data_IF_300969669362
#
_entry.id   IF_300969669362
#
_cell.length_a   1.000
_cell.length_b   1.000
_cell.length_c   1.000
_cell.angle_alpha   90.00
_cell.angle_beta   90.00
_cell.angle_gamma   90.00
#
_symmetry.space_group_name_H-M   'P 1'
#
loop_
_entity.id
_entity.type
_entity.pdbx_description
1 polymer ?
#
# COMPACT_ATOMS: atom_id res chain seq x y z
N UNK A 1 25.04 -25.25 -17.54
CA UNK A 1 24.04 -25.02 -18.02
C UNK A 1 24.39 -23.40 -18.90
N UNK A 2 23.76 -23.25 -19.66
CA UNK A 2 24.02 -21.97 -20.49
C UNK A 2 23.82 -20.75 -19.48
N UNK A 3 24.71 -19.77 -19.49
CA UNK A 3 24.33 -18.44 -18.41
C UNK A 3 23.85 -17.66 -19.87
N UNK A 4 22.24 -16.74 -19.00
CA UNK A 4 21.94 -16.36 -20.70
C UNK A 4 22.00 -14.98 -20.09
N UNK A 5 22.09 -13.87 -20.99
CA UNK A 5 22.08 -12.79 -20.84
C UNK A 5 20.74 -11.76 -20.73
N UNK A 6 20.56 -11.09 -19.85
CA UNK A 6 18.80 -10.46 -19.86
C UNK A 6 18.84 -8.93 -20.26
N UNK A 7 18.64 -8.13 -21.09
CA UNK A 7 18.60 -6.28 -21.05
C UNK A 7 17.57 -6.23 -20.19
N UNK A 8 18.29 -5.05 -18.85
CA UNK A 8 17.01 -4.45 -18.19
C UNK A 8 17.34 -3.17 -18.91
N UNK A 9 16.10 -2.47 -19.08
CA UNK A 9 15.88 -0.87 -19.45
C UNK A 9 15.34 -0.25 -17.90
N UNK A 10 16.37 0.50 -17.07
CA UNK A 10 16.36 0.62 -15.64
C UNK A 10 15.80 2.35 -16.34
N UNK A 11 15.22 2.50 -15.34
CA UNK A 11 14.93 4.30 -15.10
C UNK A 11 15.71 5.35 -14.59
N UNK A 12 16.44 5.95 -14.60
CA UNK A 12 17.42 6.55 -13.99
C UNK A 12 16.78 8.26 -14.13
N UNK A 13 16.88 8.94 -12.41
CA UNK A 13 16.23 10.14 -12.38
C UNK A 13 16.07 10.48 -11.46
N UNK A 14 15.40 11.78 -11.29
CA UNK A 14 15.02 12.51 -10.12
C UNK A 14 13.13 13.16 -10.01
N UNK A 15 12.83 13.92 -9.80
CA UNK A 15 11.75 14.51 -9.75
C UNK A 15 11.79 15.80 -10.30
N UNK A 16 12.80 16.17 -11.02
CA UNK A 16 13.71 16.93 -12.48
C UNK A 16 13.04 16.22 -13.58
N UNK A 17 12.79 14.76 -13.28
CA UNK A 17 13.13 14.44 -15.03
C UNK A 17 14.29 13.04 -14.75
N UNK A 18 14.20 12.45 -15.82
CA UNK A 18 15.16 10.83 -16.15
C UNK A 18 15.10 10.68 -17.70
N UNK A 19 15.99 9.28 -17.62
CA UNK A 19 15.84 8.37 -18.78
C UNK A 19 16.20 6.97 -18.55
N UNK A 20 15.96 6.26 -19.72
CA UNK A 20 16.22 4.79 -19.49
C UNK A 20 17.68 4.53 -19.87
N UNK A 21 18.15 3.98 -18.57
CA UNK A 21 19.38 2.99 -18.78
C UNK A 21 19.70 1.92 -19.32
N UNK A 22 20.05 1.11 -20.19
CA UNK A 22 20.21 -0.12 -20.60
C UNK A 22 21.52 -0.71 -19.97
N UNK A 23 21.02 -1.87 -19.38
CA UNK A 23 22.24 -2.99 -18.03
C UNK A 23 22.02 -4.36 -18.82
N UNK A 24 23.13 -4.89 -18.92
CA UNK A 24 23.11 -6.34 -19.30
C UNK A 24 23.35 -7.21 -17.80
N UNK A 25 23.02 -7.97 -17.84
CA UNK A 25 22.28 -9.20 -16.27
C UNK A 25 22.39 -10.43 -17.04
N UNK A 26 23.74 -11.06 -16.41
CA UNK A 26 23.42 -12.66 -16.38
C UNK A 26 22.60 -13.32 -15.37
N UNK A 27 21.44 -13.94 -16.54
CA UNK A 27 20.63 -14.72 -15.46
C UNK A 27 20.69 -16.26 -15.07
N UNK A 28 20.39 -17.07 -13.77
CA UNK A 28 20.52 -17.81 -13.37
C UNK A 28 19.03 -18.50 -13.38
N UNK A 29 18.74 -19.82 -12.83
CA UNK A 29 17.20 -20.53 -13.01
C UNK A 29 16.80 -19.73 -11.35
N UNK A 30 15.62 -19.29 -11.16
CA UNK A 30 14.44 -18.85 -10.42
C UNK A 30 15.21 -17.51 -9.84
N UNK A 31 16.17 -16.67 -10.77
CA UNK A 31 16.12 -15.11 -10.52
C UNK A 31 15.06 -14.88 -10.36
N UNK A 32 15.18 -13.30 -9.67
CA UNK A 32 14.11 -12.21 -9.80
C UNK A 32 14.47 -10.91 -10.23
N UNK A 33 13.81 -10.35 -10.47
CA UNK A 33 13.60 -8.57 -11.05
C UNK A 33 15.13 -7.92 -10.01
N UNK A 34 14.43 -7.83 -8.60
CA UNK A 34 15.10 -7.32 -7.85
C UNK A 34 16.47 -8.16 -7.33
N UNK A 35 16.63 -9.49 -8.19
CA UNK A 35 18.27 -9.43 -7.41
C UNK A 35 19.02 -9.29 -9.00
N UNK A 36 18.41 -9.18 -9.95
CA UNK A 36 19.34 -8.16 -11.45
C UNK A 36 19.13 -6.63 -11.17
N UNK A 37 18.34 -6.00 -10.36
CA UNK A 37 18.43 -4.61 -9.97
C UNK A 37 19.95 -4.65 -8.84
N UNK A 38 19.75 -5.45 -7.88
CA UNK A 38 20.97 -5.49 -7.24
C UNK A 38 22.65 -6.42 -7.63
N UNK A 39 22.32 -6.76 -9.14
CA UNK A 39 23.86 -7.42 -9.79
C UNK A 39 23.85 -6.33 -10.46
N UNK A 40 23.22 -5.16 -10.93
CA UNK A 40 23.47 -3.92 -11.43
C UNK A 40 24.29 -2.95 -10.40
N UNK A 41 23.64 -3.10 -9.26
CA UNK A 41 24.16 -2.13 -8.42
C UNK A 41 25.71 -2.22 -7.87
N UNK A 42 26.01 -3.68 -7.85
CA UNK A 42 26.89 -4.36 -7.47
C UNK A 42 28.37 -4.19 -8.19
N UNK A 43 27.84 -3.95 -9.62
CA UNK A 43 28.83 -4.18 -11.28
C UNK A 43 28.79 -2.87 -12.23
N UNK A 44 27.77 -2.50 -12.36
CA UNK A 44 27.67 -1.76 -13.30
C UNK A 44 27.01 -0.08 -12.81
N UNK A 45 26.18 0.02 -11.52
CA UNK A 45 25.92 1.70 -11.28
C UNK A 45 25.48 1.59 -9.62
N UNK A 46 26.71 1.77 -9.06
CA UNK A 46 26.93 1.76 -7.86
C UNK A 46 25.81 2.64 -6.82
N UNK A 47 25.32 3.72 -7.78
CA UNK A 47 24.54 4.86 -7.52
C UNK A 47 22.96 4.96 -7.82
N UNK A 48 22.48 3.39 -8.37
CA UNK A 48 21.42 2.99 -8.44
C UNK A 48 20.47 2.91 -7.07
N UNK A 49 19.40 3.99 -6.76
CA UNK A 49 18.46 3.77 -5.78
C UNK A 49 17.32 2.96 -6.20
N UNK A 50 17.39 2.24 -4.96
CA UNK A 50 16.59 1.23 -5.40
C UNK A 50 15.59 1.28 -3.37
N UNK A 51 14.57 0.61 -3.85
CA UNK A 51 14.13 0.69 -2.03
C UNK A 51 13.70 -0.94 -2.02
N UNK A 52 14.33 -1.97 -1.06
CA UNK A 52 13.84 -2.96 -0.85
C UNK A 52 14.22 -3.58 0.78
N UNK A 53 13.63 -4.51 1.27
CA UNK A 53 13.72 -5.14 2.52
C UNK A 53 13.71 -6.49 2.90
N UNK A 54 12.47 -7.27 2.61
CA UNK A 54 12.21 -9.25 3.34
C UNK A 54 13.21 -9.57 2.04
N UNK A 55 12.31 -8.98 0.98
CA UNK A 55 12.36 -10.47 -0.64
C UNK A 55 11.58 -11.36 -0.55
N UNK A 56 11.19 -11.24 -0.07
CA UNK A 56 9.87 -12.36 0.22
C UNK A 56 8.68 -12.03 0.12
N UNK A 57 8.05 -11.07 -0.52
CA UNK A 57 7.03 -10.27 -1.08
C UNK A 57 6.13 -10.34 -0.06
N UNK A 58 6.72 -9.93 1.35
CA UNK A 58 5.94 -9.45 2.81
C UNK A 58 6.22 -8.04 3.07
N UNK A 59 7.01 -7.28 2.67
CA UNK A 59 6.89 -5.70 3.17
C UNK A 59 6.52 -4.94 2.24
N UNK A 60 6.22 -5.12 0.92
CA UNK A 60 5.47 -3.96 -0.12
C UNK A 60 7.18 -3.47 -0.31
N UNK A 61 8.19 -3.14 0.22
CA UNK A 61 8.85 -2.05 -0.20
C UNK A 61 9.35 -2.21 -2.05
N UNK A 62 9.63 -3.36 -2.35
CA UNK A 62 10.25 -3.23 -3.83
C UNK A 62 9.18 -3.32 -4.95
N UNK A 63 8.16 -2.14 -4.40
CA UNK A 63 7.01 -2.22 -5.81
C UNK A 63 7.55 -1.34 -6.72
N UNK A 64 7.98 -1.46 -8.31
CA UNK A 64 8.30 -0.87 -9.36
C UNK A 64 6.66 -1.15 -10.38
N UNK A 65 6.99 -0.34 -11.67
CA UNK A 65 6.45 -1.23 -12.59
C UNK A 65 7.45 -1.75 -13.48
N UNK A 66 7.44 -3.19 -13.73
CA UNK A 66 8.15 -3.95 -14.66
C UNK A 66 7.15 -3.81 -16.26
N UNK A 67 7.71 -4.09 -17.26
CA UNK A 67 6.98 -3.73 -18.48
C UNK A 67 5.67 -2.78 -18.45
N UNK A 68 5.80 -2.41 -18.11
CA UNK A 68 3.95 -1.16 -17.41
C UNK A 68 2.94 -1.76 -16.31
N UNK A 69 3.79 -3.14 -15.73
CA UNK A 69 2.69 -3.66 -14.98
C UNK A 69 3.61 -3.19 -13.50
N UNK A 70 2.50 -2.55 -12.70
CA UNK A 70 2.96 -2.99 -10.76
C UNK A 70 3.32 -3.95 -10.75
N UNK A 71 4.31 -4.20 -9.92
CA UNK A 71 4.91 -5.61 -9.54
C UNK A 71 5.64 -5.56 -7.88
N UNK A 72 5.45 -6.56 -7.20
CA UNK A 72 6.77 -6.56 -6.27
C UNK A 72 8.16 -7.08 -7.42
N UNK A 73 9.15 -6.56 -7.33
CA UNK A 73 10.58 -6.94 -8.37
C UNK A 73 10.87 -8.04 -7.24
N UNK A 74 10.94 -8.68 -5.83
CA UNK A 74 11.22 -9.92 -5.71
C UNK A 74 10.27 -11.23 -5.87
N UNK A 75 9.01 -10.62 -5.71
CA UNK A 75 8.49 -12.05 -6.62
C UNK A 75 8.33 -12.21 -8.32
N UNK A 76 8.75 -11.16 -9.01
CA UNK A 76 8.63 -10.79 -10.40
C UNK A 76 9.59 -11.83 -10.74
N UNK A 77 9.66 -12.89 -11.36
CA UNK A 77 10.50 -13.83 -11.67
C UNK A 77 11.46 -13.41 -13.38
N UNK A 78 12.49 -13.60 -13.96
CA UNK A 78 13.32 -12.98 -14.79
C UNK A 78 12.50 -14.62 -15.98
N UNK A 79 12.36 -15.37 -15.47
CA UNK A 79 12.01 -16.47 -16.65
C UNK A 79 10.64 -16.43 -17.10
N UNK A 80 9.88 -15.01 -16.63
CA UNK A 80 8.34 -14.52 -17.04
C UNK A 80 8.69 -14.32 -18.74
N UNK A 81 9.62 -13.34 -18.57
CA UNK A 81 10.13 -12.75 -19.54
C UNK A 81 10.85 -13.22 -21.23
N UNK A 82 10.10 -12.72 -21.99
CA UNK A 82 10.65 -13.24 -23.56
C UNK A 82 11.97 -13.05 -23.77
N UNK A 83 13.07 -14.09 -23.88
CA UNK A 83 14.20 -14.30 -24.70
C UNK A 83 14.77 -12.72 -25.44
N UNK A 84 15.41 -11.93 -25.32
CA UNK A 84 16.13 -10.70 -26.02
C UNK A 84 15.31 -9.76 -25.84
N UNK A 85 14.02 -9.51 -25.42
CA UNK A 85 13.58 -8.74 -25.52
C UNK A 85 14.03 -7.92 -24.09
N UNK A 86 14.14 -6.35 -24.45
CA UNK A 86 14.57 -5.45 -23.41
C UNK A 86 13.30 -5.57 -22.05
N UNK A 87 13.48 -5.97 -20.46
CA UNK A 87 12.93 -5.67 -19.85
C UNK A 87 12.96 -3.76 -19.02
N UNK A 88 11.58 -3.67 -19.31
CA UNK A 88 11.37 -2.24 -18.44
C UNK A 88 11.59 -2.11 -16.99
N UNK A 89 12.34 -1.42 -16.64
CA UNK A 89 11.74 -1.19 -14.88
C UNK A 89 11.86 -0.04 -14.75
N UNK A 90 10.39 0.62 -14.17
CA UNK A 90 10.19 2.08 -14.01
C UNK A 90 9.69 2.43 -12.24
N UNK A 91 10.38 3.64 -11.80
CA UNK A 91 9.48 3.90 -10.48
C UNK A 91 7.96 3.42 -10.69
N UNK A 92 7.28 3.85 -9.65
CA UNK A 92 6.04 3.59 -9.53
C UNK A 92 5.40 5.37 -9.58
N UNK A 93 4.67 5.50 -11.10
CA UNK A 93 4.58 6.28 -11.88
C UNK A 93 3.02 7.16 -11.06
N UNK A 94 2.26 6.99 -10.13
CA UNK A 94 1.25 7.41 -9.15
C UNK A 94 1.76 8.61 -8.31
N UNK A 95 3.55 7.89 -7.93
CA UNK A 95 4.19 8.62 -6.91
C UNK A 95 5.33 9.46 -7.00
N UNK A 96 5.14 10.73 -7.19
CA UNK A 96 6.73 12.15 -6.81
C UNK A 96 8.07 10.73 -6.70
N UNK A 97 8.88 10.66 -8.07
CA UNK A 97 9.79 10.46 -8.38
C UNK A 97 11.20 10.95 -7.06
N UNK A 98 11.84 10.03 -6.11
CA UNK A 98 12.65 10.93 -5.07
C UNK A 98 13.72 10.44 -6.01
N UNK A 99 14.05 9.27 -6.42
CA UNK A 99 15.37 9.06 -7.28
C UNK A 99 15.58 7.53 -7.92
N UNK A 100 16.09 7.27 -9.26
CA UNK A 100 15.26 6.21 -10.03
C UNK A 100 13.98 5.20 -9.68
N UNK A 101 14.21 4.08 -8.99
CA UNK A 101 12.60 3.31 -8.61
C UNK A 101 12.62 3.45 -7.06
N UNK A 102 13.19 4.80 -6.08
CA UNK A 102 12.33 4.87 -5.28
C UNK A 102 11.54 6.45 -5.30
N UNK A 103 10.58 6.31 -5.04
CA UNK A 103 9.05 7.41 -4.70
C UNK A 103 8.88 7.73 -3.84
N UNK A 104 8.49 9.19 -3.40
CA UNK A 104 7.85 9.55 -2.38
C UNK A 104 6.25 8.74 -1.54
N UNK A 105 5.86 7.99 -1.12
CA UNK A 105 4.45 7.62 -0.68
C UNK A 105 3.95 8.12 0.53
N UNK A 106 4.32 9.20 1.32
CA UNK A 106 4.03 9.98 2.02
C UNK A 106 2.71 10.21 1.85
N UNK A 107 1.88 10.92 0.92
CA UNK A 107 0.52 10.57 0.82
C UNK A 107 -0.11 9.68 1.38
N UNK A 108 0.10 8.37 1.30
CA UNK A 108 -0.49 7.24 1.68
C UNK A 108 -0.27 7.18 3.23
N UNK A 109 0.79 7.95 3.80
CA UNK A 109 0.44 7.49 5.53
C UNK A 109 -0.09 8.70 5.78
N UNK A 110 -0.30 10.04 5.48
CA UNK A 110 -1.46 10.79 5.47
C UNK A 110 -2.83 10.40 5.26
N UNK A 111 -2.97 9.70 4.42
CA UNK A 111 -4.54 8.84 4.02
C UNK A 111 -4.62 7.89 5.34
N UNK A 112 -4.10 7.67 5.73
CA UNK A 112 -4.35 6.59 6.67
C UNK A 112 -4.38 7.06 8.17
N UNK A 113 -3.99 8.18 8.27
CA UNK A 113 -3.85 9.01 9.55
C UNK A 113 -5.16 9.45 10.00
N UNK A 114 -5.94 9.62 8.16
CA UNK A 114 -7.70 10.35 8.78
C UNK A 114 -8.53 9.43 8.69
N UNK A 115 -7.89 7.69 9.00
CA UNK A 115 -9.19 6.31 9.04
C UNK A 115 -8.90 6.63 11.09
N UNK A 116 -10.20 6.77 11.33
CA UNK A 116 -10.17 6.45 12.78
C UNK A 116 -10.00 4.75 12.86
N UNK A 117 -9.16 4.47 13.84
CA UNK A 117 -9.07 3.34 14.73
C UNK A 117 -10.76 2.72 15.11
N UNK A 118 -10.70 0.89 15.02
CA UNK A 118 -11.90 0.12 15.27
C UNK A 118 -12.66 0.81 16.75
N UNK A 119 -13.71 1.19 16.63
CA UNK A 119 -14.37 1.33 18.26
C UNK A 119 -15.15 0.23 18.52
N UNK A 120 -14.68 -0.75 19.25
CA UNK A 120 -15.58 -2.42 19.83
C UNK A 120 -16.59 -1.19 20.59
N UNK A 121 -17.78 -1.77 20.56
CA UNK A 121 -19.00 -2.33 21.34
C UNK A 121 -18.04 -2.82 22.65
N UNK A 122 -18.88 -2.33 23.79
CA UNK A 122 -19.10 -2.49 25.49
C UNK A 122 -19.01 -4.64 25.06
N UNK A 123 -17.84 -4.91 25.67
CA UNK A 123 -17.98 -6.49 26.38
C UNK A 123 -19.27 -7.12 26.51
N UNK A 124 -19.35 -8.41 26.53
CA UNK A 124 -20.17 -9.13 26.90
C UNK A 124 -20.07 -9.34 28.43
N UNK A 125 -21.79 -9.87 29.25
CA UNK A 125 -21.15 -10.04 30.45
C UNK A 125 -20.21 -10.91 31.00
N UNK A 126 -19.88 -11.64 30.51
CA UNK A 126 -18.26 -12.64 30.79
C UNK A 126 -17.17 -11.76 30.76
N UNK A 127 -17.11 -10.66 29.67
CA UNK A 127 -15.87 -9.98 29.32
C UNK A 127 -15.62 -10.24 28.16
N UNK A 128 -16.03 -11.33 27.51
CA UNK A 128 -15.57 -11.24 26.08
C UNK A 128 -16.04 -10.31 25.02
N UNK A 129 -15.72 -10.93 23.74
CA UNK A 129 -16.28 -10.20 22.96
C UNK A 129 -16.47 -11.30 21.65
N UNK A 130 -18.12 -11.82 21.79
CA UNK A 130 -18.40 -12.78 20.66
C UNK A 130 -18.68 -12.09 19.09
N UNK A 131 -17.97 -12.99 17.81
CA UNK A 131 -18.39 -12.45 16.65
C UNK A 131 -18.82 -13.62 15.89
N UNK A 132 -19.27 -13.71 15.40
CA UNK A 132 -19.97 -14.84 13.85
C UNK A 132 -18.85 -15.22 12.87
N UNK A 133 -18.56 -16.47 13.18
CA UNK A 133 -17.38 -17.03 11.74
C UNK A 133 -17.60 -15.73 10.33
N UNK A 134 -19.03 -15.90 9.68
CA UNK A 134 -19.63 -15.48 8.59
C UNK A 134 -18.56 -14.41 8.65
N UNK A 135 -18.90 -13.17 9.96
CA UNK A 135 -18.81 -11.71 9.91
C UNK A 135 -16.98 -11.64 9.94
N UNK A 136 -16.21 -12.76 10.38
CA UNK A 136 -14.94 -12.43 10.44
C UNK A 136 -14.47 -12.95 8.89
N UNK A 137 -15.06 -14.04 8.46
CA UNK A 137 -14.79 -14.28 7.04
C UNK A 137 -15.14 -13.20 5.80
N UNK A 138 -16.04 -11.90 6.14
CA UNK A 138 -16.00 -11.36 5.66
C UNK A 138 -15.10 -10.34 5.19
N UNK A 139 -14.52 -10.29 6.59
CA UNK A 139 -13.25 -8.70 6.90
C UNK A 139 -11.73 -9.57 6.97
N UNK A 140 -11.39 -10.65 6.73
CA UNK A 140 -10.09 -11.27 7.52
C UNK A 140 -9.62 -11.12 5.78
N UNK A 141 -10.51 -11.16 5.32
CA UNK A 141 -8.88 -11.07 3.56
C UNK A 141 -8.06 -9.26 3.57
N UNK A 142 -9.13 -8.56 4.16
CA UNK A 142 -8.00 -7.11 4.07
C UNK A 142 -7.05 -7.29 4.89
N UNK A 143 -7.33 -8.12 6.16
CA UNK A 143 -5.90 -7.83 6.70
C UNK A 143 -4.45 -8.97 5.73
N UNK A 144 -4.55 -9.21 5.26
CA UNK A 144 -3.87 -9.69 4.15
C UNK A 144 -3.21 -8.49 3.78
N UNK A 145 -3.52 -7.49 3.44
CA UNK A 145 -2.75 -6.04 3.06
C UNK A 145 -1.10 -5.48 3.40
N UNK A 146 -0.31 -6.07 2.54
CA UNK A 146 1.29 -5.82 3.16
C UNK A 146 1.49 -4.32 2.96
N UNK A 147 0.59 -3.46 2.18
CA UNK A 147 0.81 -1.61 2.21
C UNK A 147 2.27 -1.74 0.92
N UNK A 148 1.77 -2.29 0.02
CA UNK A 148 2.98 -2.58 -0.92
C UNK A 148 2.18 -0.85 -1.98
N UNK A 149 1.33 -0.68 -2.08
CA UNK A 149 0.49 0.70 -2.97
C UNK A 149 0.82 0.47 -4.23
N UNK A 150 0.48 -0.94 -4.97
CA UNK A 150 0.64 -1.30 -6.08
C UNK A 150 -0.48 -1.23 -6.66
N UNK A 151 -1.93 -1.60 -6.02
CA UNK A 151 -3.72 -0.74 -6.05
C UNK A 151 -3.44 0.37 -6.47
N UNK A 152 -2.90 1.43 -5.91
CA UNK A 152 -2.61 2.42 -5.76
C UNK A 152 -1.96 3.18 -6.87
N UNK A 153 -0.77 2.49 -7.34
CA UNK A 153 -0.77 2.66 -8.34
C UNK A 153 -0.88 2.36 -9.78
N UNK A 154 -1.44 1.44 -10.02
CA UNK A 154 -2.46 1.02 -11.25
C UNK A 154 -3.80 2.02 -11.48
N UNK A 155 -4.19 2.32 -10.40
CA UNK A 155 -5.44 3.32 -10.30
C UNK A 155 -5.64 4.33 -11.11
N UNK A 156 -6.33 3.99 -12.63
CA UNK A 156 -6.81 5.20 -13.03
C UNK A 156 -6.88 6.38 -13.02
N UNK A 157 -7.78 6.56 -11.75
CA UNK A 157 -8.36 7.89 -11.30
C UNK A 157 -7.46 8.72 -10.87
N UNK A 158 -6.14 8.14 -10.12
CA UNK A 158 -5.23 8.45 -9.33
C UNK A 158 -4.06 8.83 -10.58
N UNK A 159 -3.83 7.89 -11.39
CA UNK A 159 -2.62 8.12 -11.83
C UNK A 159 -2.73 8.51 -13.40
N UNK A 160 -4.03 8.47 -13.85
CA UNK A 160 -4.54 9.29 -15.72
C UNK A 160 -5.21 10.68 -15.14
N UNK A 161 -6.63 10.67 -14.18
CA UNK A 161 -7.24 11.65 -14.13
C UNK A 161 -6.88 12.38 -12.82
N UNK A 162 -5.68 12.48 -12.48
CA UNK A 162 -4.67 12.61 -10.91
C UNK A 162 -5.83 13.60 -10.41
N UNK A 163 -7.01 12.45 -9.86
CA UNK A 163 -7.95 13.03 -8.77
C UNK A 163 -7.11 13.29 -7.59
N UNK A 164 -6.42 13.75 -6.93
CA UNK A 164 -5.78 14.02 -5.66
C UNK A 164 -6.68 14.02 -4.73
N UNK A 165 -7.84 14.51 -4.80
CA UNK A 165 -8.98 13.77 -3.80
C UNK A 165 -9.55 12.23 -3.36
N UNK A 166 -9.30 11.63 -4.47
CA UNK A 166 -9.27 10.14 -4.15
C UNK A 166 -8.70 9.78 -3.62
N UNK A 167 -9.13 9.04 -2.67
CA UNK A 167 -8.10 8.11 -1.84
C UNK A 167 -7.53 7.10 -2.01
N UNK A 168 -7.90 6.57 -2.84
CA UNK A 168 -7.42 5.35 -3.43
C UNK A 168 -7.82 3.60 -3.07
N UNK A 169 -7.81 2.44 -3.78
CA UNK A 169 -8.44 0.88 -3.30
C UNK A 169 -7.54 0.87 -2.03
N UNK A 170 -6.16 1.21 -1.37
CA UNK A 170 -5.88 0.71 -0.64
C UNK A 170 -6.44 1.24 0.82
N UNK A 171 -6.78 2.64 0.73
CA UNK A 171 -7.56 2.84 1.87
C UNK A 171 -9.07 2.19 2.03
N UNK A 172 -9.61 2.33 1.16
CA UNK A 172 -11.60 1.72 0.98
C UNK A 172 -11.57 0.37 1.38
N UNK A 173 -10.22 0.03 1.54
CA UNK A 173 -10.47 -1.45 2.02
C UNK A 173 -9.92 -2.00 3.32
N UNK A 174 -9.22 -0.95 3.56
CA UNK A 174 -8.91 -0.67 5.14
C UNK A 174 -10.37 -0.34 5.89
N UNK A 175 -11.13 0.70 5.21
CA UNK A 175 -12.40 1.61 5.68
C UNK A 175 -13.21 0.27 5.60
N UNK A 176 -13.55 -0.47 4.54
CA UNK A 176 -14.16 -1.81 4.70
C UNK A 176 -13.83 -2.81 5.45
N UNK A 177 -12.97 -3.25 5.47
CA UNK A 177 -12.61 -3.86 6.87
C UNK A 177 -12.80 -3.45 8.38
N UNK A 178 -13.20 -2.12 8.38
CA UNK A 178 -13.71 -1.65 10.08
C UNK A 178 -15.00 -1.53 9.42
N UNK A 179 -16.10 -1.02 8.61
CA UNK A 179 -17.02 -0.60 8.44
C UNK A 179 -17.77 -2.32 8.61
N UNK A 180 -17.27 -2.71 8.20
CA UNK A 180 -17.84 -4.23 8.16
C UNK A 180 -17.67 -5.16 9.57
N UNK A 181 -16.54 -4.60 10.15
CA UNK A 181 -16.06 -5.30 11.32
C UNK A 181 -17.83 -5.49 12.42
N UNK A 182 -17.77 -6.53 12.82
CA UNK A 182 -19.36 -6.85 14.06
C UNK A 182 -19.37 -6.20 14.74
N UNK A 183 -17.77 -5.27 15.31
CA UNK A 183 -17.67 -4.98 16.74
C UNK A 183 -17.47 -3.49 16.81
N UNK A 184 -17.70 -3.06 15.34
CA UNK A 184 -17.59 -1.47 15.22
C UNK A 184 -18.35 -0.69 15.17
N UNK A 185 -18.42 0.27 16.27
CA UNK A 185 -19.83 0.88 16.34
C UNK A 185 -19.62 2.65 16.17
N UNK A 186 -18.58 2.88 15.07
CA UNK A 186 -18.49 4.23 14.02
C UNK A 186 -19.29 3.84 12.51
N UNK A 187 -20.10 5.02 12.49
CA UNK A 187 -20.28 4.76 11.38
C UNK A 187 -19.79 6.06 10.15
N UNK A 188 -19.09 4.83 9.38
CA UNK A 188 -18.00 5.41 8.24
C UNK A 188 -18.48 6.08 6.99
N UNK A 189 -19.54 5.87 6.76
CA UNK A 189 -20.36 5.94 5.26
C UNK A 189 -20.16 7.61 4.93
N UNK A 190 -20.11 8.40 5.77
CA UNK A 190 -20.04 9.82 5.32
C UNK A 190 -18.62 10.01 4.70
N UNK A 191 -17.92 9.24 5.81
CA UNK A 191 -16.48 9.70 5.54
C UNK A 191 -15.76 8.80 4.37
N UNK A 192 -16.33 7.77 4.20
CA UNK A 192 -16.18 7.16 3.00
C UNK A 192 -16.43 7.43 1.78
N UNK A 193 -17.61 8.28 1.37
CA UNK A 193 -18.30 9.22 0.66
C UNK A 193 -17.49 10.49 0.62
N UNK A 194 -17.39 11.50 1.27
CA UNK A 194 -17.52 12.62 1.68
C UNK A 194 -15.27 12.92 1.66
N UNK A 195 -14.87 12.31 2.59
CA UNK A 195 -13.75 12.41 2.32
C UNK A 195 -12.64 11.63 1.43
N UNK A 196 -12.90 10.08 1.43
CA UNK A 196 -11.98 9.13 0.39
C UNK A 196 -12.76 9.03 -0.62
N UNK A 197 -14.15 9.94 -1.09
CA UNK A 197 -14.31 10.33 -2.22
C UNK A 197 -14.72 8.84 -3.37
N UNK A 198 -15.65 7.56 -2.73
CA UNK A 198 -15.56 6.71 -3.10
C UNK A 198 -16.27 6.54 -4.59
N UNK A 199 -17.43 7.52 -4.36
CA UNK A 199 -17.77 7.64 -5.97
C UNK A 199 -16.91 7.78 -7.22
N UNK A 200 -15.68 8.47 -7.01
CA UNK A 200 -15.11 8.44 -7.90
C UNK A 200 -14.20 7.22 -8.72
N UNK A 201 -14.50 6.23 -7.85
CA UNK A 201 -14.40 4.36 -8.41
C UNK A 201 -15.42 4.65 -9.12
N UNK A 202 -14.74 3.66 -10.55
CA UNK A 202 -15.61 3.33 -11.59
C UNK A 202 -15.40 1.83 -12.03
N UNK A 203 -14.71 1.20 -10.63
CA UNK A 203 -15.35 -0.64 -10.76
C UNK A 203 -13.98 -1.05 -12.36
N UNK A 204 -13.08 -0.49 -12.40
CA UNK A 204 -12.54 -1.19 -13.39
C UNK A 204 -11.61 -2.66 -13.00
N UNK A 205 -11.28 -2.85 -11.88
CA UNK A 205 -10.68 -4.11 -11.17
C UNK A 205 -9.30 -4.32 -11.30
N UNK A 206 -8.46 -2.97 -11.68
CA UNK A 206 -7.05 -3.10 -12.17
C UNK A 206 -6.45 -3.46 -10.47
N UNK A 207 -7.06 -2.96 -9.53
CA UNK A 207 -6.36 -2.85 -8.47
C UNK A 207 -6.59 -4.20 -7.57
N UNK A 208 -7.41 -4.95 -7.89
CA UNK A 208 -7.41 -6.51 -7.38
C UNK A 208 -6.24 -7.09 -8.36
N UNK A 209 -6.47 -6.88 -9.69
CA UNK A 209 -5.16 -7.96 -10.86
C UNK A 209 -3.94 -7.86 -10.24
N UNK A 210 -3.49 -6.71 -9.34
CA UNK A 210 -2.02 -6.51 -9.45
C UNK A 210 -1.75 -6.86 -7.76
N UNK A 211 -3.02 -7.21 -7.01
CA UNK A 211 -2.27 -7.52 -5.95
C UNK A 211 -1.84 -8.55 -5.27
N UNK A 212 -0.14 -8.39 -4.69
CA UNK A 212 0.00 -9.68 -4.34
C UNK A 212 -0.32 -10.86 -3.09
N UNK A 213 -1.19 -10.26 -3.01
CA UNK A 213 -2.14 -10.99 -1.53
C UNK A 213 -3.45 -11.43 -2.24
N UNK A 214 -3.57 -11.12 -3.40
CA UNK A 214 -5.11 -11.85 -4.09
C UNK A 214 -6.18 -11.71 -3.46
N UNK A 215 -6.27 -9.94 -2.74
CA UNK A 215 -7.39 -9.47 -2.46
C UNK A 215 -8.30 -9.09 -3.23
N UNK A 216 -9.18 -9.70 -3.53
CA UNK A 216 -10.18 -9.22 -4.21
C UNK A 216 -11.16 -7.64 -3.79
N UNK A 217 -10.06 -6.85 -3.81
CA UNK A 217 -10.54 -5.12 -3.35
C UNK A 217 -11.52 -4.53 -3.99
N UNK A 218 -12.29 -5.09 -5.41
CA UNK A 218 -13.26 -4.12 -5.58
C UNK A 218 -14.19 -5.21 -5.27
N UNK A 219 -14.55 -5.74 -5.38
CA UNK A 219 -15.97 -7.23 -5.29
C UNK A 219 -15.89 -7.14 -3.63
N UNK A 220 -15.13 -7.25 -2.93
CA UNK A 220 -15.75 -7.52 -1.25
C UNK A 220 -15.33 -6.21 -0.82
N UNK A 221 -14.42 -5.31 -1.13
CA UNK A 221 -14.14 -3.95 -0.21
C UNK A 221 -15.23 -2.85 -1.00
N UNK A 222 -15.09 -2.76 -2.57
CA UNK A 222 -15.62 -1.41 -2.68
C UNK A 222 -16.79 -1.37 -2.99
N UNK A 223 -17.21 -2.18 -3.59
CA UNK A 223 -18.84 -2.46 -4.00
C UNK A 223 -19.51 -2.61 -2.77
N UNK A 224 -19.48 -3.38 -1.74
CA UNK A 224 -19.96 -3.24 -0.88
C UNK A 224 -20.14 -1.99 0.01
N UNK A 225 -18.93 -0.87 -0.28
CA UNK A 225 -19.01 0.18 0.49
C UNK A 225 -20.04 1.13 -0.13
N UNK A 226 -19.94 1.17 -1.41
CA UNK A 226 -20.70 1.83 -2.30
C UNK A 226 -21.99 1.73 -2.36
N UNK A 227 -22.62 0.19 -2.48
CA UNK A 227 -24.18 -0.02 -1.97
C UNK A 227 -24.52 0.80 -0.29
N UNK A 228 -23.54 0.24 0.53
CA UNK A 228 -23.93 0.88 1.96
C UNK A 228 -23.99 2.45 1.82
N UNK A 229 -23.39 3.09 1.12
CA UNK A 229 -23.67 4.44 0.80
C UNK A 229 -24.00 5.15 0.23
N UNK A 230 -24.99 3.92 -1.00
CA UNK A 230 -26.09 4.43 -1.79
C UNK A 230 -27.30 4.38 -0.81
N UNK A 231 -27.58 2.99 -0.15
CA UNK A 231 -28.62 2.79 0.49
C UNK A 231 -29.31 3.98 1.77
N UNK A 232 -27.94 4.71 1.89
CA UNK A 232 -28.30 5.63 3.11
C UNK A 232 -28.72 6.89 2.44
N UNK A 233 -28.34 6.95 1.20
CA UNK A 233 -28.28 8.71 0.77
C UNK A 233 -29.68 8.68 -0.05
N UNK A 234 -30.09 7.24 -0.73
CA UNK A 234 -31.08 7.31 -1.96
C UNK A 234 -32.21 6.16 -1.65
N UNK A 235 -32.15 5.37 -0.67
CA UNK A 235 -33.31 4.51 -0.16
C UNK A 235 -34.23 4.73 0.59
N UNK A 236 -34.99 5.67 -0.07
CA UNK A 236 -36.22 5.70 0.77
C UNK A 236 -36.94 4.60 1.80
N UNK A 237 -36.74 3.46 1.15
CA UNK A 237 -37.35 2.61 1.92
C UNK A 237 -36.91 2.10 3.45
N UNK A 238 -35.53 2.19 3.11
CA UNK A 238 -34.63 2.16 4.42
C UNK A 238 -34.60 2.96 5.50
N UNK A 239 -34.55 4.31 4.86
CA UNK A 239 -34.74 5.45 5.61
C UNK A 239 -36.01 5.43 6.36
N UNK A 240 -37.52 5.37 5.81
CA UNK A 240 -38.34 4.79 6.63
C UNK A 240 -38.11 3.87 7.54
N UNK A 241 -38.12 2.31 7.26
CA UNK A 241 -37.72 1.14 8.63
C UNK A 241 -36.80 1.78 9.48
N UNK A 242 -35.55 2.33 9.35
CA UNK A 242 -34.91 3.41 9.96
C UNK A 242 -35.94 4.34 11.23
N UNK A 243 -36.44 4.86 10.83
CA UNK A 243 -37.36 5.61 11.20
C UNK A 243 -38.67 4.88 12.33
N UNK A 244 -38.93 3.78 11.70
CA UNK A 244 -40.10 2.54 12.52
C UNK A 244 -39.20 1.73 13.18
N UNK A 245 -37.99 1.37 13.12
CA UNK A 245 -37.52 0.12 13.97
C UNK A 245 -36.39 0.78 15.53
N UNK A 246 -36.28 1.98 15.83
CA UNK A 246 -35.92 2.62 16.32
C UNK A 246 -34.19 1.85 16.84
N UNK A 247 -33.99 1.49 15.33
CA UNK A 247 -32.50 0.95 15.46
C UNK A 247 -31.45 2.22 16.45
N UNK A 248 -30.93 1.85 16.85
CA UNK A 248 -29.67 2.50 17.70
C UNK A 248 -28.57 3.24 16.64
N UNK A 249 -28.82 4.48 16.18
CA UNK A 249 -27.88 4.90 15.31
C UNK A 249 -26.66 4.77 15.06
N UNK A 250 -25.99 4.24 15.07
CA UNK A 250 -24.17 4.32 14.78
C UNK A 250 -23.32 5.75 14.71
N UNK A 251 -22.31 5.94 15.70
CA UNK A 251 -22.03 7.46 16.04
C UNK A 251 -21.40 7.59 14.34
N UNK A 252 -21.70 9.38 13.89
CA UNK A 252 -21.05 9.32 12.94
C UNK A 252 -19.47 9.51 13.21
N UNK A 253 -18.53 9.51 12.13
CA UNK A 253 -17.53 9.96 12.20
C UNK A 253 -17.27 10.86 11.72
N UNK A 254 -16.76 12.43 12.45
CA UNK A 254 -16.84 13.32 12.39
C UNK A 254 -15.27 13.72 12.52
N UNK A 255 -14.52 13.80 11.48
CA UNK A 255 -13.18 14.17 11.14
C UNK A 255 -12.93 16.07 11.73
N UNK A 256 -11.75 16.09 12.26
CA UNK A 256 -11.65 17.66 12.20
C UNK A 256 -11.30 18.50 11.18
N UNK A 257 -11.90 19.07 10.49
CA UNK A 257 -11.56 19.76 9.13
C UNK A 257 -10.39 20.59 9.31
N UNK A 258 -9.12 19.71 9.72
CA UNK A 258 -8.12 20.43 9.89
C UNK A 258 -7.44 20.07 8.53
N UNK A 259 -7.19 21.13 7.14
CA UNK A 259 -6.12 20.91 6.33
C UNK A 259 -4.80 20.37 6.54
N UNK A 260 -4.62 19.25 6.37
CA UNK A 260 -2.98 18.79 6.86
C UNK A 260 -2.13 19.92 6.17
N UNK A 261 -1.80 20.88 6.53
CA UNK A 261 -1.02 21.78 5.62
C UNK A 261 0.53 20.90 5.99
N UNK A 262 0.82 19.63 5.06
CA UNK A 262 1.98 19.09 4.61
C UNK A 262 3.17 20.66 4.65
N UNK A 263 4.34 20.34 5.32
CA UNK A 263 5.13 21.57 5.14
C UNK A 263 5.84 21.08 4.29
N UNK A 264 6.81 22.21 3.10
CA UNK A 264 7.12 21.62 2.08
C UNK A 264 8.72 20.75 2.44
N UNK A 265 8.81 19.87 2.31
CA UNK A 265 9.88 19.09 2.15
C UNK A 265 10.93 20.19 2.62
N UNK A 266 11.43 20.55 3.50
CA UNK A 266 12.45 21.25 3.97
C UNK A 266 13.34 20.57 3.71
N UNK A 267 14.25 20.92 2.31
CA UNK A 267 15.72 20.43 1.68
C UNK A 267 16.92 20.63 2.67
N UNK A 268 16.82 21.46 3.66
CA UNK A 268 18.17 22.02 4.35
C UNK A 268 17.79 20.56 5.79
N UNK A 269 16.55 20.00 5.80
CA UNK A 269 17.02 18.72 7.43
C UNK A 269 17.80 18.25 6.97
N UNK A 270 19.00 18.04 7.60
CA UNK A 270 20.12 17.32 7.69
C UNK A 270 19.54 15.95 8.55
N UNK A 271 19.85 14.61 8.39
CA UNK A 271 19.97 13.69 8.87
C UNK A 271 19.97 13.75 10.73
N UNK A 272 20.88 14.63 11.44
CA UNK A 272 21.11 14.74 12.31
C UNK A 272 19.72 15.22 13.34
N UNK A 273 18.75 15.95 12.72
CA UNK A 273 17.73 16.56 13.72
C UNK A 273 16.18 15.58 13.64
N UNK A 274 16.58 14.19 13.73
CA UNK A 274 14.90 13.08 13.60
C UNK A 274 15.39 12.97 15.25
N UNK A 275 14.22 12.89 15.56
CA UNK A 275 14.15 12.69 17.16
C UNK A 275 14.61 10.65 17.56
N UNK A 276 14.66 9.97 16.45
CA UNK A 276 15.48 8.70 16.14
C UNK A 276 17.02 8.92 16.76
N UNK A 277 17.45 10.01 15.93
CA UNK A 277 18.68 9.66 15.54
C UNK A 277 19.53 10.17 17.23
N UNK A 278 18.64 11.01 18.29
CA UNK A 278 18.93 11.59 19.42
C UNK A 278 18.81 10.06 20.17
N UNK A 279 18.39 9.09 20.23
CA UNK A 279 18.40 7.73 20.93
C UNK A 279 19.69 7.08 20.27
N UNK A 280 20.27 7.04 19.45
CA UNK A 280 20.93 6.08 18.72
C UNK A 280 22.23 6.59 20.14
N UNK A 281 22.26 7.72 20.36
CA UNK A 281 23.47 8.30 21.52
C UNK A 281 23.46 7.34 22.37
N UNK A 282 22.48 7.15 23.00
CA UNK A 282 22.30 6.84 24.35
C UNK A 282 22.59 5.51 24.85
N UNK A 283 22.86 4.25 23.76
CA UNK A 283 22.67 3.23 24.16
C UNK A 283 24.54 2.85 24.02
N UNK A 284 24.75 2.12 25.03
CA UNK A 284 26.49 1.83 25.25
C UNK A 284 26.58 0.69 24.54
N UNK A 285 27.33 0.26 24.00
CA UNK A 285 27.87 -0.56 23.08
C UNK A 285 27.94 -2.26 24.17
N UNK A 286 27.26 -2.69 23.30
CA UNK A 286 27.00 -4.69 24.00
C UNK A 286 28.83 -4.85 24.25
N UNK A 287 29.05 -5.29 25.53
CA UNK A 287 29.76 -5.42 26.28
C UNK A 287 30.65 -7.15 25.67
N UNK A 288 31.65 -6.95 24.88
CA UNK A 288 31.86 -8.56 24.04
C UNK A 288 32.44 -9.01 25.29
N UNK A 289 32.15 -10.59 25.40
CA UNK A 289 32.37 -11.95 26.21
C UNK A 289 31.30 -12.40 26.77
N UNK A 290 30.74 -13.81 26.11
CA UNK A 290 30.67 -14.69 26.98
C UNK A 290 30.75 -15.48 25.71
N UNK A 291 32.20 -16.84 26.17
CA UNK A 291 32.58 -17.68 25.80
C UNK A 291 31.71 -18.94 26.02
N UNK A 292 31.06 -19.35 24.66
CA UNK A 292 30.53 -20.55 24.74
C UNK A 292 31.63 -22.10 24.59
N UNK A 293 32.12 -22.22 25.47
CA UNK A 293 32.58 -23.51 26.10
C UNK A 293 31.88 -24.69 25.55
N UNK A 294 32.06 -25.54 25.06
CA UNK A 294 31.82 -26.70 24.31
C UNK A 294 31.55 -27.70 25.53
N UNK A 295 30.67 -28.81 25.59
CA UNK A 295 30.80 -30.33 25.48
C UNK A 295 29.70 -29.95 24.98
#
# INVERSE_FOLDING_TARGET
MASKNATLRVFRGNSEGGDFKSYEVETYPGMVVLDAIHEIQARQEPTLAVRWNCKAGRCGSCGAEVDGKPSLMCMTRMSRFEEGKPITVHPMRSFPVVKDLVTDVSFNFEMAKKIPPLRPRPRDADGTWRMQQADIDRIQEFRKCIECFLCQNVCHVIRDHKKEQFAGPRFLIHLAGLDMHPLDTLDRRDLVKDEFKIGLCNITKCCSEVCPEHIHITDNGIIPLKERVADDNFDPVRWLLRKVSGAPAKEKVRLPLAPAVVPPLDSKRTVSDSPSAKRADSVAPPQAGRDFGGK
#
